data_IF_953678681693
#
_entry.id   IF_953678681693
#
_cell.length_a   1.000
_cell.length_b   1.000
_cell.length_c   1.000
_cell.angle_alpha   90.00
_cell.angle_beta   90.00
_cell.angle_gamma   90.00
#
_symmetry.space_group_name_H-M   'P 1'
#
loop_
_entity.id
_entity.type
_entity.pdbx_description
1 polymer ?
#
# COMPACT_ATOMS: atom_id res chain seq x y z
N UNK A 1 0.52 -2.37 -23.81
CA UNK A 1 0.67 -2.94 -22.22
C UNK A 1 -0.31 -4.40 -22.20
N UNK A 2 0.70 -5.31 -21.83
CA UNK A 2 -0.20 -6.22 -20.98
C UNK A 2 -0.89 -6.29 -20.03
N UNK A 3 -2.13 -5.90 -19.93
CA UNK A 3 -2.64 -6.26 -18.43
C UNK A 3 -3.05 -7.43 -17.95
N UNK A 4 -3.01 -7.58 -16.64
CA UNK A 4 -3.14 -8.76 -15.69
C UNK A 4 -4.21 -8.97 -15.82
N UNK A 5 -5.57 -10.32 -15.75
CA UNK A 5 -6.91 -10.78 -15.45
C UNK A 5 -6.63 -10.74 -13.62
N UNK A 6 -7.71 -9.74 -13.51
CA UNK A 6 -7.96 -9.41 -12.33
C UNK A 6 -9.31 -9.76 -11.68
N UNK A 7 -9.79 -10.63 -12.62
CA UNK A 7 -11.41 -11.07 -12.47
C UNK A 7 -11.34 -11.84 -11.21
N UNK A 8 -10.42 -12.68 -11.04
CA UNK A 8 -10.37 -13.57 -9.63
C UNK A 8 -9.86 -12.60 -8.76
N UNK A 9 -9.67 -11.71 -7.83
CA UNK A 9 -9.35 -10.77 -7.20
C UNK A 9 -9.56 -10.82 -5.69
N UNK A 10 -9.17 -11.15 -4.91
CA UNK A 10 -10.00 -11.26 -3.74
C UNK A 10 -9.44 -9.67 -2.82
N UNK A 11 -10.39 -8.82 -2.80
CA UNK A 11 -9.93 -7.72 -1.94
C UNK A 11 -9.08 -7.42 -0.50
N UNK A 12 -8.14 -7.13 -0.18
CA UNK A 12 -7.49 -7.05 1.06
C UNK A 12 -8.04 -6.26 1.63
N UNK A 13 -8.37 -6.28 3.09
CA UNK A 13 -8.78 -5.00 3.94
C UNK A 13 -7.61 -3.96 3.85
N UNK A 14 -6.26 -4.36 4.40
CA UNK A 14 -5.05 -3.60 4.33
C UNK A 14 -4.57 -2.90 3.29
N UNK A 15 -4.48 -3.59 1.99
CA UNK A 15 -4.64 -2.98 0.81
C UNK A 15 -5.13 -2.56 -0.30
N UNK A 16 -5.28 -1.65 -1.03
CA UNK A 16 -5.88 -1.60 -2.21
C UNK A 16 -4.96 -2.31 -3.51
N UNK A 17 -5.56 -3.07 -4.36
CA UNK A 17 -4.79 -3.34 -5.52
C UNK A 17 -4.97 -2.20 -6.53
N UNK A 18 -3.78 -1.36 -6.52
CA UNK A 18 -3.97 -0.18 -8.04
C UNK A 18 -4.12 -0.52 -9.38
N UNK A 19 -3.28 -1.17 -10.06
CA UNK A 19 -2.85 -1.28 -11.07
C UNK A 19 -1.74 -2.92 -10.81
N UNK A 20 -1.55 -3.67 -12.16
CA UNK A 20 -0.74 -4.41 -12.21
C UNK A 20 -0.32 -4.78 -14.19
N UNK A 21 0.70 -3.62 -14.00
CA UNK A 21 1.19 -3.57 -15.54
C UNK A 21 2.42 -4.71 -15.54
N UNK A 22 1.89 -5.43 -17.02
CA UNK A 22 2.64 -6.13 -17.44
C UNK A 22 3.79 -5.77 -18.83
N UNK A 23 5.04 -5.90 -18.45
CA UNK A 23 5.79 -5.66 -19.99
C UNK A 23 6.50 -6.78 -20.19
N UNK A 24 6.22 -7.12 -21.48
CA UNK A 24 7.16 -7.92 -22.29
C UNK A 24 8.63 -6.96 -22.43
N UNK A 25 9.94 -7.48 -22.45
CA UNK A 25 11.12 -7.52 -22.60
C UNK A 25 11.97 -8.00 -23.47
N UNK A 26 12.87 -7.72 -24.41
CA UNK A 26 14.17 -8.49 -24.54
C UNK A 26 15.67 -8.69 -24.30
N UNK A 27 16.04 -9.82 -23.62
CA UNK A 27 17.46 -9.21 -23.01
C UNK A 27 18.15 -10.11 -23.29
N UNK A 28 19.66 -9.37 -24.11
CA UNK A 28 20.86 -10.10 -24.20
C UNK A 28 21.65 -10.50 -22.90
N UNK A 29 21.95 -11.76 -22.86
CA UNK A 29 23.07 -11.66 -21.88
C UNK A 29 24.30 -12.38 -22.21
N UNK A 30 25.25 -11.88 -21.20
CA UNK A 30 26.82 -12.52 -21.42
C UNK A 30 27.00 -13.36 -22.26
N UNK A 31 26.27 -14.41 -21.64
CA UNK A 31 26.36 -16.05 -21.94
C UNK A 31 25.99 -15.90 -22.95
N UNK A 32 24.88 -15.18 -23.67
CA UNK A 32 24.21 -15.81 -25.59
C UNK A 32 24.54 -14.31 -26.54
N UNK A 33 24.46 -14.37 -27.70
CA UNK A 33 24.18 -14.00 -28.93
C UNK A 33 22.92 -13.24 -28.98
N UNK A 34 21.58 -14.47 -28.56
CA UNK A 34 20.55 -14.54 -28.80
C UNK A 34 19.89 -13.66 -27.68
N UNK A 35 18.49 -13.01 -28.16
CA UNK A 35 17.67 -12.69 -27.46
C UNK A 35 16.70 -13.34 -26.31
N UNK A 36 16.75 -13.40 -25.33
CA UNK A 36 16.04 -14.02 -24.81
C UNK A 36 14.73 -13.22 -24.25
N UNK A 37 13.47 -13.14 -24.38
CA UNK A 37 12.21 -12.87 -24.21
C UNK A 37 11.54 -13.22 -22.59
N UNK A 38 11.61 -12.27 -22.17
CA UNK A 38 10.94 -12.04 -20.49
C UNK A 38 9.86 -11.44 -20.79
N UNK A 39 8.63 -11.76 -19.90
CA UNK A 39 7.52 -11.12 -19.51
C UNK A 39 7.34 -10.69 -17.76
N UNK A 40 7.48 -9.35 -17.20
CA UNK A 40 7.43 -8.88 -15.82
C UNK A 40 6.45 -7.77 -15.37
N UNK A 41 5.68 -8.74 -14.61
CA UNK A 41 4.52 -7.94 -14.53
C UNK A 41 4.97 -7.38 -13.27
N UNK A 42 4.36 -5.99 -13.00
CA UNK A 42 4.66 -5.05 -11.40
C UNK A 42 3.69 -4.84 -11.24
N UNK A 43 2.95 -5.58 -9.50
CA UNK A 43 2.16 -5.38 -8.64
C UNK A 43 1.77 -4.11 -8.05
N UNK A 44 1.28 -3.25 -8.48
CA UNK A 44 1.04 -1.97 -7.73
C UNK A 44 0.10 -2.16 -6.40
N UNK A 45 0.17 -1.86 -5.36
CA UNK A 45 -0.25 -1.83 -4.23
C UNK A 45 -0.55 -0.66 -3.27
N UNK A 46 -1.29 -0.26 -2.77
CA UNK A 46 -1.77 1.16 -2.13
C UNK A 46 -2.45 0.50 -0.45
N UNK A 47 -1.92 0.88 0.52
CA UNK A 47 -1.91 0.40 1.84
C UNK A 47 -3.56 1.65 2.83
N UNK A 48 -4.27 1.01 2.93
CA UNK A 48 -5.19 1.38 3.24
C UNK A 48 -5.15 2.03 4.80
N UNK A 49 -4.91 3.24 5.04
CA UNK A 49 -4.57 3.81 6.59
C UNK A 49 -6.07 3.68 7.48
N UNK A 50 -7.07 3.82 6.64
CA UNK A 50 -8.46 4.22 7.46
C UNK A 50 -8.34 3.14 9.07
N UNK A 51 -8.26 2.20 8.75
CA UNK A 51 -8.09 1.50 10.19
C UNK A 51 -7.15 2.02 11.18
N UNK A 52 -5.90 2.21 10.83
CA UNK A 52 -4.93 2.49 11.54
C UNK A 52 -5.33 3.70 12.20
N UNK A 53 -5.71 5.07 11.68
CA UNK A 53 -5.60 6.44 11.21
C UNK A 53 -6.98 6.05 12.61
N UNK A 54 -7.69 5.44 12.53
CA UNK A 54 -9.32 5.75 13.30
C UNK A 54 -8.62 5.15 14.50
N UNK A 55 -8.02 3.97 14.73
CA UNK A 55 -7.97 3.27 15.92
C UNK A 55 -6.96 3.75 16.84
N UNK A 56 -5.78 4.13 15.98
CA UNK A 56 -4.47 4.29 17.03
C UNK A 56 -4.35 6.32 17.15
N UNK A 57 -5.04 6.52 16.10
CA UNK A 57 -5.04 8.34 16.35
C UNK A 57 -5.79 8.98 17.04
N UNK A 58 -6.52 8.25 17.18
CA UNK A 58 -8.29 9.11 17.99
C UNK A 58 -8.12 8.49 19.31
N UNK A 59 -7.57 7.44 19.87
CA UNK A 59 -7.32 7.47 21.66
C UNK A 59 -5.83 8.21 21.57
N UNK A 60 -5.20 8.07 20.81
CA UNK A 60 -3.90 9.58 20.95
C UNK A 60 -4.07 10.95 21.18
N UNK A 61 -5.04 11.14 20.35
CA UNK A 61 -5.65 12.42 20.59
C UNK A 61 -6.84 12.71 21.44
N UNK A 62 -7.42 11.84 21.98
CA UNK A 62 -8.40 11.96 23.22
C UNK A 62 -7.36 12.11 24.48
N UNK A 63 -6.35 11.12 24.96
CA UNK A 63 -5.84 11.49 25.83
C UNK A 63 -4.90 12.28 25.93
N UNK A 64 -4.50 12.66 24.60
CA UNK A 64 -3.47 14.51 24.65
C UNK A 64 -4.55 15.24 25.28
N UNK A 65 -5.64 15.65 24.81
CA UNK A 65 -6.69 16.39 24.73
C UNK A 65 -6.98 16.39 26.24
N UNK A 66 -7.12 15.13 26.59
CA UNK A 66 -7.44 14.67 28.08
C UNK A 66 -6.60 15.78 29.32
N UNK A 67 -5.40 15.55 29.12
CA UNK A 67 -4.14 15.81 29.58
C UNK A 67 -3.98 17.48 29.32
N UNK A 68 -3.73 18.13 28.30
CA UNK A 68 -4.24 19.56 28.16
C UNK A 68 -5.68 20.33 29.15
N UNK A 69 -7.08 19.58 29.10
CA UNK A 69 -7.77 19.95 30.10
C UNK A 69 -7.61 19.91 31.27
N UNK A 70 -6.88 18.69 32.05
CA UNK A 70 -6.41 18.71 33.23
C UNK A 70 -5.65 20.25 33.82
N UNK A 71 -4.53 20.35 33.04
CA UNK A 71 -4.15 22.13 33.18
C UNK A 71 -5.35 23.36 33.09
N UNK A 72 -6.33 23.22 32.51
CA UNK A 72 -7.24 24.20 32.50
C UNK A 72 -8.46 23.99 33.70
N UNK A 73 -8.78 22.98 34.27
CA UNK A 73 -9.37 23.22 35.09
C UNK A 73 -8.39 23.77 36.42
N UNK A 74 -9.57 24.28 36.93
CA UNK A 74 -9.28 25.07 37.98
C UNK A 74 -8.83 24.06 39.23
N UNK A 75 -7.80 23.88 40.21
CA UNK A 75 -8.17 23.30 41.14
C UNK A 75 -9.17 23.75 42.30
N UNK A 76 -10.25 23.35 42.85
CA UNK A 76 -11.35 22.72 43.39
C UNK A 76 -10.55 22.75 44.89
#
# INVERSE_FOLDING_TARGET
MIEADITGYIPNGEWDLVEVPGRRSERFYDCCKEPYPDVTFTVVMRRRTLYYGLNLLIPCVLISGLALLVFLLPAG
#
